data_IF_477655726165
#
_entry.id   IF_477655726165
#
_cell.length_a   1.000
_cell.length_b   1.000
_cell.length_c   1.000
_cell.angle_alpha   90.00
_cell.angle_beta   90.00
_cell.angle_gamma   90.00
#
_symmetry.space_group_name_H-M   'P 1'
#
loop_
_entity.id
_entity.type
_entity.pdbx_description
1 polymer ?
#
# COMPACT_ATOMS: atom_id res chain seq x y z
N UNK A 1 35.68 -23.96 -60.97
CA UNK A 1 35.79 -22.83 -60.35
C UNK A 1 35.27 -23.47 -58.61
N UNK A 2 35.99 -22.50 -57.81
CA UNK A 2 35.68 -23.49 -56.06
C UNK A 2 34.30 -22.24 -56.05
N UNK A 3 33.61 -23.05 -55.04
CA UNK A 3 32.25 -22.69 -54.46
C UNK A 3 33.27 -22.66 -53.16
N UNK A 4 32.94 -21.34 -52.31
CA UNK A 4 33.05 -20.91 -51.21
C UNK A 4 31.32 -20.59 -50.47
N UNK A 5 31.74 -22.22 -49.31
CA UNK A 5 30.20 -21.07 -48.74
C UNK A 5 31.08 -21.00 -47.27
N UNK A 6 30.18 -19.66 -47.18
CA UNK A 6 30.14 -18.73 -45.88
C UNK A 6 29.04 -19.24 -44.84
N UNK A 7 29.19 -19.78 -44.02
CA UNK A 7 28.67 -20.11 -42.56
C UNK A 7 28.31 -19.37 -41.90
N UNK A 8 27.69 -18.25 -41.60
CA UNK A 8 27.38 -17.10 -40.64
C UNK A 8 26.18 -17.48 -39.53
N UNK A 9 27.62 -17.81 -38.43
CA UNK A 9 27.03 -18.01 -37.14
C UNK A 9 26.35 -16.44 -36.82
N UNK A 10 25.11 -16.69 -36.37
CA UNK A 10 24.35 -15.31 -35.45
C UNK A 10 23.77 -16.10 -34.28
N UNK A 11 25.21 -15.68 -33.58
CA UNK A 11 25.06 -15.75 -31.78
C UNK A 11 24.12 -15.09 -31.59
N UNK A 12 22.57 -15.64 -31.20
CA UNK A 12 21.54 -14.87 -30.75
C UNK A 12 21.81 -14.87 -28.96
N UNK A 13 22.11 -13.82 -28.66
CA UNK A 13 22.19 -13.56 -27.03
C UNK A 13 20.98 -13.25 -26.68
N UNK A 14 20.68 -14.45 -26.31
CA UNK A 14 19.50 -14.30 -25.47
C UNK A 14 19.63 -13.43 -23.88
N UNK A 15 18.84 -12.19 -24.12
CA UNK A 15 18.47 -11.21 -23.25
C UNK A 15 17.57 -12.15 -22.33
N UNK A 16 18.03 -13.02 -21.06
CA UNK A 16 17.04 -13.21 -19.99
C UNK A 16 16.62 -12.37 -19.44
N UNK A 17 15.39 -11.34 -19.70
CA UNK A 17 15.11 -10.41 -19.25
C UNK A 17 14.54 -11.40 -18.14
N UNK A 18 15.45 -10.83 -16.77
CA UNK A 18 15.07 -11.21 -15.56
C UNK A 18 13.51 -11.07 -15.01
N UNK A 19 12.66 -12.07 -15.35
CA UNK A 19 11.03 -11.22 -14.79
C UNK A 19 11.10 -11.52 -13.32
N UNK A 20 10.60 -10.20 -12.76
CA UNK A 20 10.77 -9.82 -11.88
C UNK A 20 9.19 -10.91 -11.33
N UNK A 21 9.35 -11.42 -10.46
CA UNK A 21 7.83 -12.24 -9.26
C UNK A 21 6.92 -11.69 -9.75
N UNK A 22 5.77 -11.95 -10.34
CA UNK A 22 4.20 -11.26 -9.62
C UNK A 22 4.25 -11.69 -8.81
N UNK A 23 3.40 -10.20 -8.24
CA UNK A 23 2.88 -10.31 -7.00
C UNK A 23 2.02 -11.81 -6.95
N UNK A 24 1.95 -12.51 -5.89
CA UNK A 24 0.80 -13.56 -5.48
C UNK A 24 -0.66 -13.40 -4.63
N UNK A 25 -1.37 -13.86 -4.57
CA UNK A 25 -2.52 -13.31 -3.77
C UNK A 25 -3.27 -14.63 -3.52
N UNK A 26 -3.49 -14.93 -2.12
CA UNK A 26 -4.47 -16.13 -1.89
C UNK A 26 -5.45 -15.66 -1.08
N UNK A 27 -6.60 -15.26 -1.27
CA UNK A 27 -7.95 -15.35 -0.88
C UNK A 27 -8.50 -16.30 -0.07
N UNK A 28 -9.05 -16.03 1.16
CA UNK A 28 -9.53 -16.67 2.15
C UNK A 28 -10.95 -16.35 2.30
N UNK A 29 -12.13 -17.04 2.36
CA UNK A 29 -14.08 -16.78 2.61
C UNK A 29 -13.98 -16.35 4.14
N UNK A 30 -12.68 -15.84 5.11
CA UNK A 30 -13.18 -15.40 6.19
C UNK A 30 -12.40 -13.65 6.28
N UNK A 31 -13.63 -13.06 5.39
CA UNK A 31 -12.63 -11.77 4.96
C UNK A 31 -10.73 -11.18 5.22
N UNK A 32 -10.16 -12.35 4.83
CA UNK A 32 -8.58 -12.13 4.87
C UNK A 32 -7.77 -12.54 3.57
N UNK A 33 -6.88 -12.14 2.99
CA UNK A 33 -5.55 -12.52 2.10
C UNK A 33 -4.66 -12.63 2.44
N UNK A 34 -3.69 -13.47 2.24
CA UNK A 34 -2.25 -13.52 1.60
C UNK A 34 -1.53 -12.67 1.11
N UNK A 35 -1.00 -12.12 1.06
CA UNK A 35 -0.06 -11.04 -0.24
C UNK A 35 1.10 -11.82 -0.06
N UNK A 36 2.30 -12.13 -1.12
CA UNK A 36 3.77 -12.28 -1.00
C UNK A 36 3.91 -11.30 -3.10
N UNK A 37 4.91 -10.84 -2.30
CA UNK A 37 5.74 -10.05 -3.64
C UNK A 37 7.16 -9.34 -3.33
N UNK A 38 7.48 -9.62 -4.09
CA UNK A 38 9.18 -9.46 -4.61
C UNK A 38 9.91 -7.62 -3.87
N UNK A 39 10.37 -7.84 -2.73
CA UNK A 39 10.74 -6.50 -2.68
C UNK A 39 12.32 -6.31 -2.66
N UNK A 40 12.84 -5.79 -3.81
CA UNK A 40 14.27 -5.25 -3.99
C UNK A 40 14.79 -4.94 -3.24
N UNK A 41 15.36 -5.35 -2.19
CA UNK A 41 16.84 -4.79 -1.10
C UNK A 41 18.36 -4.52 -1.64
N UNK A 42 18.55 -3.34 -1.63
CA UNK A 42 19.92 -2.55 -1.72
C UNK A 42 20.08 -2.42 -0.01
N UNK A 43 21.45 -3.23 0.60
CA UNK A 43 21.83 -3.07 1.89
C UNK A 43 23.06 -2.70 1.74
N UNK A 44 23.46 -2.01 2.60
CA UNK A 44 25.07 -1.50 3.01
C UNK A 44 25.18 -1.71 4.60
N UNK A 45 26.51 -2.62 4.74
CA UNK A 45 26.86 -2.71 6.26
C UNK A 45 26.29 -1.72 7.30
N UNK A 46 25.83 -2.26 8.14
CA UNK A 46 25.55 -1.29 9.40
C UNK A 46 23.74 -1.73 9.12
N UNK A 47 23.46 -0.18 9.35
CA UNK A 47 21.35 -0.10 9.70
C UNK A 47 21.37 0.86 8.46
N UNK A 48 20.07 0.08 8.06
CA UNK A 48 19.79 0.80 6.49
C UNK A 48 18.43 1.25 6.87
N UNK A 49 17.86 2.04 6.40
CA UNK A 49 16.38 2.75 6.56
C UNK A 49 15.82 2.18 5.44
N UNK A 50 14.59 1.13 5.28
CA UNK A 50 13.89 1.09 3.59
C UNK A 50 12.51 1.09 4.02
N UNK A 51 12.07 1.43 3.19
CA UNK A 51 10.60 1.98 2.73
C UNK A 51 9.91 1.17 2.07
N UNK A 52 8.84 0.48 2.24
CA UNK A 52 7.72 0.24 0.59
C UNK A 52 6.67 0.50 0.66
N UNK A 53 6.33 1.39 -0.14
CA UNK A 53 4.81 1.87 -0.37
C UNK A 53 3.80 0.32 -1.16
N UNK A 54 2.68 1.80 -1.15
CA UNK A 54 1.71 0.45 -2.35
C UNK A 54 1.24 -0.62 -1.10
N UNK A 55 1.38 -0.96 0.14
CA UNK A 55 1.12 -1.62 1.54
C UNK A 55 -0.24 -1.43 1.36
N UNK A 56 -1.39 -2.37 1.52
CA UNK A 56 -2.62 -2.59 1.91
C UNK A 56 -2.67 -1.56 2.77
N UNK A 57 -3.81 -1.10 3.12
CA UNK A 57 -4.61 -0.62 4.08
C UNK A 57 -5.26 -1.19 5.31
N UNK A 58 -5.24 -2.86 4.85
CA UNK A 58 -5.99 -3.38 5.83
C UNK A 58 -4.84 -4.53 5.93
N UNK A 59 -3.81 -4.39 6.12
CA UNK A 59 -2.36 -5.22 6.42
C UNK A 59 -2.50 -5.50 8.03
N UNK A 60 -2.56 -6.78 8.28
CA UNK A 60 -1.95 -7.06 9.85
C UNK A 60 -0.54 -6.93 10.14
N UNK A 61 -0.14 -5.94 11.04
CA UNK A 61 1.63 -5.29 11.19
C UNK A 61 1.83 -6.49 11.87
N UNK A 62 1.76 -7.71 12.19
CA UNK A 62 2.16 -8.88 12.93
C UNK A 62 2.49 -10.13 12.05
N UNK A 63 1.93 -9.96 11.10
CA UNK A 63 1.91 -10.75 10.02
C UNK A 63 2.92 -10.87 8.89
N UNK A 64 3.46 -9.68 8.95
CA UNK A 64 4.81 -9.32 7.76
C UNK A 64 5.88 -10.06 8.11
N UNK A 65 6.32 -10.79 7.61
CA UNK A 65 7.91 -11.48 6.84
C UNK A 65 8.56 -11.13 6.10
N UNK A 66 9.78 -10.90 6.21
CA UNK A 66 10.46 -10.40 4.81
C UNK A 66 11.64 -11.37 5.43
N UNK A 67 12.08 -11.97 4.18
CA UNK A 67 13.24 -12.89 3.62
C UNK A 67 13.92 -12.91 2.66
N UNK A 68 15.11 -13.82 2.42
CA UNK A 68 15.71 -13.99 1.29
C UNK A 68 15.10 -15.15 0.51
N UNK A 69 14.52 -15.58 0.22
CA UNK A 69 13.93 -16.99 -0.52
C UNK A 69 15.35 -18.01 -1.45
N UNK A 70 16.27 -17.18 -1.49
CA UNK A 70 17.56 -18.00 -1.76
C UNK A 70 18.12 -18.31 -0.38
N UNK A 71 17.76 -17.76 0.54
CA UNK A 71 18.87 -17.99 2.06
C UNK A 71 20.03 -17.78 1.56
N UNK A 72 20.32 -16.93 1.13
CA UNK A 72 22.07 -16.39 1.10
C UNK A 72 21.72 -14.90 2.12
N UNK A 73 21.30 -14.14 2.32
CA UNK A 73 21.15 -13.01 3.08
C UNK A 73 20.32 -13.17 4.31
N UNK A 74 20.85 -13.13 5.50
CA UNK A 74 20.00 -13.17 6.79
C UNK A 74 19.63 -11.57 6.71
N UNK A 75 18.11 -11.21 7.08
CA UNK A 75 17.51 -10.27 7.41
C UNK A 75 17.43 -9.87 8.66
N UNK A 76 17.54 -8.77 9.43
CA UNK A 76 18.14 -8.78 10.52
C UNK A 76 17.17 -7.00 10.73
N UNK A 77 15.65 -7.40 10.90
CA UNK A 77 14.65 -6.46 11.43
C UNK A 77 14.88 -5.51 12.77
N UNK A 78 15.50 -4.41 12.80
CA UNK A 78 15.66 -3.70 14.36
C UNK A 78 14.31 -3.42 14.68
N UNK A 79 13.79 -3.02 13.75
CA UNK A 79 12.28 -1.85 13.59
C UNK A 79 11.30 -2.67 12.53
N UNK A 80 9.82 -2.04 12.87
CA UNK A 80 9.12 -2.25 12.07
C UNK A 80 8.01 -1.71 11.89
N UNK A 81 7.47 -0.34 11.49
CA UNK A 81 6.82 0.75 11.68
C UNK A 81 5.44 0.65 10.27
N UNK A 82 4.30 0.10 10.46
CA UNK A 82 3.33 0.36 9.43
C UNK A 82 2.47 1.56 9.62
N UNK A 83 2.72 2.71 8.46
CA UNK A 83 2.24 3.79 8.28
C UNK A 83 0.71 3.24 7.66
N UNK A 84 -0.27 3.93 7.92
CA UNK A 84 -1.67 3.56 7.30
C UNK A 84 -2.34 4.59 7.29
N UNK A 85 -1.93 5.76 7.55
CA UNK A 85 -2.67 7.55 8.31
C UNK A 85 -3.90 7.32 6.43
N UNK A 86 -4.90 7.41 6.35
CA UNK A 86 -5.84 7.42 5.33
C UNK A 86 -6.21 8.87 5.31
N UNK A 87 -6.12 9.36 3.61
CA UNK A 87 -6.50 10.65 3.54
C UNK A 87 -7.76 11.28 3.81
N UNK A 88 -7.56 11.90 4.99
CA UNK A 88 -8.99 12.45 4.47
C UNK A 88 -8.47 14.19 4.83
N UNK A 89 -9.61 14.80 4.94
CA UNK A 89 -9.21 16.40 5.17
C UNK A 89 -8.65 16.87 6.48
N UNK A 90 -8.87 16.24 7.67
CA UNK A 90 -8.28 16.62 8.54
C UNK A 90 -6.56 16.10 8.82
N UNK A 91 -6.69 14.92 7.94
CA UNK A 91 -4.96 14.52 8.04
C UNK A 91 -4.13 14.99 7.05
N UNK A 92 -4.90 15.83 5.56
CA UNK A 92 -4.02 16.97 4.75
C UNK A 92 -4.40 18.13 5.74
N UNK A 93 -4.92 18.92 6.51
CA UNK A 93 -4.52 19.60 7.60
C UNK A 93 -3.15 19.51 8.42
N UNK A 94 -3.24 18.07 8.83
CA UNK A 94 -2.46 17.78 9.27
C UNK A 94 -0.93 18.13 9.13
N UNK A 95 -0.54 18.34 7.90
CA UNK A 95 0.62 18.58 7.15
C UNK A 95 0.99 19.59 7.09
N UNK A 96 -0.45 20.45 6.81
CA UNK A 96 -0.09 22.14 7.18
C UNK A 96 -0.34 22.95 8.22
N UNK A 97 -0.28 22.17 9.05
CA UNK A 97 -0.21 22.57 10.77
C UNK A 97 0.94 23.67 10.38
N UNK A 98 0.78 25.02 11.13
CA UNK A 98 1.92 26.28 11.22
C UNK A 98 1.95 26.93 9.82
N UNK A 99 1.26 26.06 8.96
CA UNK A 99 1.60 26.61 7.60
C UNK A 99 -0.20 27.06 7.17
N UNK A 100 -0.08 28.71 6.35
CA UNK A 100 -1.18 29.30 5.56
C UNK A 100 -1.58 28.37 4.53
N UNK A 101 -2.38 28.19 4.12
CA UNK A 101 -3.60 27.62 3.39
C UNK A 101 -4.82 28.35 2.70
N UNK A 102 -5.32 28.54 1.46
CA UNK A 102 -6.42 29.06 1.14
C UNK A 102 -7.52 28.24 1.03
N UNK A 103 -8.95 29.43 1.67
CA UNK A 103 -10.05 28.49 1.98
C UNK A 103 -10.82 28.91 0.89
N UNK A 104 -11.79 27.89 0.58
CA UNK A 104 -12.71 28.48 -1.17
C UNK A 104 -14.06 29.11 0.01
N UNK A 105 -14.86 29.60 0.28
CA UNK A 105 -16.00 30.02 0.63
C UNK A 105 -17.01 30.17 -0.18
N UNK A 106 -18.06 29.78 0.27
CA UNK A 106 -19.60 29.74 -0.46
C UNK A 106 -19.60 30.78 -1.56
N UNK A 107 -18.88 31.56 -1.47
CA UNK A 107 -19.17 32.86 -2.51
C UNK A 107 -17.97 33.09 -3.59
N UNK A 108 -17.28 31.69 -3.42
CA UNK A 108 -16.06 31.62 -4.08
C UNK A 108 -14.57 32.56 -4.02
N UNK A 109 -14.66 33.16 -3.06
CA UNK A 109 -13.73 34.27 -2.32
C UNK A 109 -12.62 33.25 -1.99
N UNK A 110 -11.89 34.00 -1.98
CA UNK A 110 -10.05 32.82 -1.01
C UNK A 110 -10.22 33.64 0.43
N UNK A 111 -10.17 32.96 1.19
CA UNK A 111 -9.45 33.52 2.66
C UNK A 111 -8.11 32.40 2.97
N UNK A 112 -6.71 33.73 3.04
CA UNK A 112 -6.06 33.06 3.58
C UNK A 112 -6.57 32.17 5.21
N UNK A 113 -5.99 31.27 5.94
CA UNK A 113 -5.73 30.69 6.85
C UNK A 113 -4.91 29.98 7.23
N UNK A 114 -4.26 30.48 8.70
CA UNK A 114 -3.20 29.48 8.82
C UNK A 114 -3.43 27.88 10.13
N UNK A 115 -3.08 27.44 9.99
CA UNK A 115 -3.84 25.75 10.57
C UNK A 115 -2.80 25.93 11.74
N UNK A 116 -3.63 25.88 12.53
CA UNK A 116 -3.03 26.23 13.92
C UNK A 116 -3.23 24.42 14.73
N UNK A 117 -4.14 24.19 14.34
CA UNK A 117 -4.67 22.75 14.67
C UNK A 117 -5.17 21.93 13.73
N UNK A 118 -5.19 20.84 12.96
CA UNK A 118 -5.85 19.92 12.30
C UNK A 118 -7.68 19.56 12.90
N UNK A 119 -7.27 18.84 14.22
CA UNK A 119 -8.35 18.09 14.44
C UNK A 119 -8.12 16.84 14.77
N UNK A 120 -6.73 16.47 13.54
CA UNK A 120 -6.70 14.79 13.10
C UNK A 120 -6.51 14.09 14.42
N UNK A 121 -7.37 13.06 14.41
CA UNK A 121 -7.19 11.92 15.89
C UNK A 121 -6.96 10.66 14.92
N UNK A 122 -5.25 10.08 15.15
CA UNK A 122 -4.82 9.07 14.50
C UNK A 122 -5.45 7.45 14.84
N UNK A 123 -6.66 6.75 14.08
CA UNK A 123 -6.94 5.77 14.67
C UNK A 123 -6.25 4.88 15.25
N UNK A 124 -6.41 4.08 16.55
CA UNK A 124 -6.24 3.18 17.18
C UNK A 124 -6.10 1.59 16.84
N UNK A 125 -5.27 1.57 15.90
CA UNK A 125 -5.12 0.07 15.51
C UNK A 125 -5.03 -1.26 16.51
N UNK A 126 -4.60 -0.78 17.61
CA UNK A 126 -4.72 -1.97 18.41
C UNK A 126 -6.20 -2.21 18.97
N UNK A 127 -7.24 -1.32 19.19
CA UNK A 127 -8.39 -1.53 19.52
C UNK A 127 -9.20 -2.17 18.03
N UNK A 128 -9.61 -3.80 17.92
CA UNK A 128 -10.21 -3.93 16.88
C UNK A 128 -11.58 -3.90 17.21
N UNK A 129 -12.16 -3.44 18.29
CA UNK A 129 -13.61 -2.59 18.37
C UNK A 129 -13.82 -0.97 18.48
N UNK A 130 -12.46 -0.37 18.02
CA UNK A 130 -12.51 0.51 17.15
C UNK A 130 -12.64 0.89 15.73
N UNK A 131 -12.41 -0.28 15.18
CA UNK A 131 -12.57 -0.25 13.92
C UNK A 131 -14.04 -0.35 13.25
N UNK A 132 -14.84 -1.37 14.20
CA UNK A 132 -16.35 -1.39 13.77
C UNK A 132 -17.26 -0.17 14.57
N UNK A 133 -16.80 0.80 15.52
CA UNK A 133 -17.45 1.83 16.11
C UNK A 133 -17.05 3.10 15.39
N UNK A 134 -16.36 3.66 14.40
CA UNK A 134 -16.30 4.29 13.45
C UNK A 134 -15.20 5.28 14.10
N UNK A 135 -14.54 5.78 13.37
CA UNK A 135 -13.55 6.21 13.29
C UNK A 135 -13.51 7.56 14.47
N UNK A 136 -12.32 7.57 15.31
CA UNK A 136 -12.45 8.20 16.66
C UNK A 136 -12.82 9.84 16.16
N UNK A 137 -13.83 10.63 16.86
CA UNK A 137 -14.46 11.54 17.03
C UNK A 137 -13.52 12.43 16.65
N UNK A 138 -13.19 13.44 15.20
CA UNK A 138 -12.44 14.25 15.20
C UNK A 138 -12.65 15.61 15.46
N UNK A 139 -11.41 15.95 16.12
CA UNK A 139 -11.67 17.31 16.71
C UNK A 139 -11.76 18.23 16.31
N UNK A 140 -12.39 19.40 16.49
CA UNK A 140 -11.98 20.51 15.86
C UNK A 140 -11.30 21.49 15.22
N UNK A 141 -10.77 21.67 14.15
CA UNK A 141 -9.86 22.61 13.84
C UNK A 141 -9.95 23.78 14.29
N UNK A 142 -8.70 24.49 14.39
CA UNK A 142 -8.43 25.92 14.76
C UNK A 142 -7.43 26.32 13.63
N UNK A 143 -8.26 27.24 12.99
CA UNK A 143 -7.34 28.31 12.14
C UNK A 143 -7.52 29.82 12.83
N UNK A 144 -6.12 30.61 12.16
CA UNK A 144 -6.02 31.87 12.55
C UNK A 144 -5.82 32.52 11.08
N UNK A 145 -7.08 33.80 11.44
CA UNK A 145 -7.42 34.51 10.33
C UNK A 145 -7.00 35.92 11.09
N UNK A 146 -6.39 36.91 10.22
CA UNK A 146 -6.10 38.09 10.81
C UNK A 146 -5.59 38.77 12.06
N UNK A 147 -4.76 37.22 12.65
CA UNK A 147 -4.56 37.25 13.96
C UNK A 147 -5.45 36.76 14.89
N UNK A 148 -6.72 36.70 14.51
CA UNK A 148 -7.77 35.73 15.21
C UNK A 148 -7.65 34.36 15.04
N UNK A 149 -7.93 33.18 16.20
CA UNK A 149 -8.28 31.88 16.65
C UNK A 149 -9.63 31.78 16.66
N UNK A 150 -10.32 30.55 15.48
CA UNK A 150 -11.50 30.49 15.52
C UNK A 150 -11.32 28.74 15.32
N UNK A 151 -12.25 28.56 15.73
CA UNK A 151 -12.76 27.02 15.66
C UNK A 151 -13.50 26.57 14.97
N UNK A 152 -13.52 25.68 13.58
CA UNK A 152 -14.14 25.08 12.63
C UNK A 152 -13.12 25.77 11.47
N UNK A 153 -13.28 25.16 10.30
CA UNK A 153 -12.71 25.82 8.88
C UNK A 153 -13.51 27.06 8.46
N UNK A 154 -12.71 27.85 7.92
CA UNK A 154 -13.81 29.23 7.66
C UNK A 154 -15.05 28.67 6.26
N UNK A 155 -14.20 28.15 5.31
CA UNK A 155 -14.43 27.67 3.94
C UNK A 155 -14.22 25.80 3.82
N UNK A 156 -14.29 25.59 2.28
CA UNK A 156 -13.32 24.47 1.99
C UNK A 156 -12.08 24.26 1.46
N UNK A 157 -11.06 23.97 2.32
CA UNK A 157 -9.77 24.12 2.42
C UNK A 157 -9.17 23.44 1.35
N UNK A 158 -8.53 24.66 0.59
CA UNK A 158 -7.13 24.33 -0.78
C UNK A 158 -5.61 23.99 -0.33
N UNK A 159 -5.47 22.51 -0.59
CA UNK A 159 -4.66 22.29 -0.42
C UNK A 159 -3.58 22.53 -1.29
N UNK A 160 -2.15 22.86 -1.26
CA UNK A 160 -0.94 23.01 -2.38
C UNK A 160 -0.80 21.73 -2.86
N UNK A 161 -0.10 21.73 -3.91
CA UNK A 161 0.48 20.17 -4.20
C UNK A 161 1.25 19.39 -2.74
N UNK A 162 0.93 18.07 -2.90
CA UNK A 162 1.76 17.29 -1.87
C UNK A 162 3.32 17.29 -2.24
N UNK A 163 3.96 18.11 -2.22
CA UNK A 163 5.69 17.67 -2.17
C UNK A 163 5.98 16.65 -1.77
N UNK A 164 5.46 15.38 -2.27
CA UNK A 164 6.31 14.00 -2.01
C UNK A 164 5.28 12.95 -1.91
N UNK A 165 5.56 12.12 -3.13
CA UNK A 165 4.51 11.20 -4.24
C UNK A 165 4.03 10.03 -2.57
N UNK A 166 4.25 10.89 -0.89
CA UNK A 166 4.70 8.92 -0.61
C UNK A 166 4.04 9.16 1.28
N UNK A 167 3.86 10.52 1.49
CA UNK A 167 3.26 10.66 2.82
C UNK A 167 2.14 9.57 2.90
N UNK A 168 0.89 9.56 1.56
CA UNK A 168 -0.50 9.27 1.99
C UNK A 168 -0.92 8.25 1.68
N UNK A 169 0.20 7.31 1.54
CA UNK A 169 0.03 5.79 0.93
C UNK A 169 0.51 4.97 1.89
N UNK A 170 -0.27 3.51 2.43
CA UNK A 170 0.42 2.94 3.29
C UNK A 170 1.51 2.54 3.22
N UNK A 171 2.32 2.26 4.16
CA UNK A 171 3.72 2.01 3.90
C UNK A 171 4.63 1.23 5.23
N UNK A 172 4.99 0.40 4.83
CA UNK A 172 6.01 -0.56 5.50
C UNK A 172 7.49 0.64 6.03
N UNK A 173 8.11 0.56 7.05
CA UNK A 173 9.37 1.66 7.30
C UNK A 173 10.18 0.19 7.78
N UNK A 174 11.02 0.43 7.89
CA UNK A 174 12.18 -0.81 8.11
C UNK A 174 13.48 -0.50 8.66
N UNK A 175 14.25 -0.59 9.86
CA UNK A 175 15.13 -0.50 10.63
C UNK A 175 15.99 -1.65 10.09
N UNK A 176 17.04 -2.27 8.96
CA UNK A 176 17.24 -3.33 8.90
C UNK A 176 18.59 -2.99 9.33
N UNK A 177 19.37 -4.47 10.27
CA UNK A 177 20.89 -4.25 9.96
C UNK A 177 21.47 -5.72 9.41
N UNK A 178 22.65 -4.89 8.32
CA UNK A 178 23.31 -5.92 7.49
C UNK A 178 24.71 -6.09 8.07
N UNK A 179 25.27 -7.13 8.23
CA UNK A 179 26.66 -6.90 8.40
C UNK A 179 27.50 -7.10 7.02
N UNK A 180 26.94 -7.58 5.47
CA UNK A 180 27.62 -7.30 4.51
C UNK A 180 26.52 -6.57 3.54
N UNK A 181 27.48 -5.70 2.50
CA UNK A 181 26.87 -4.90 1.43
C UNK A 181 25.94 -5.80 0.28
N UNK A 182 24.63 -5.85 0.03
CA UNK A 182 24.56 -6.88 -1.15
C UNK A 182 22.97 -6.42 -1.76
N UNK A 183 22.83 -6.50 -2.80
CA UNK A 183 21.54 -6.72 -3.82
C UNK A 183 20.97 -7.60 -4.04
N UNK A 184 20.13 -7.79 -3.39
CA UNK A 184 18.89 -9.13 -3.80
C UNK A 184 17.19 -8.90 -3.96
N UNK A 185 16.31 -9.28 -4.45
CA UNK A 185 14.94 -9.65 -3.94
C UNK A 185 14.67 -10.09 -2.89
N UNK A 186 14.38 -9.51 -1.85
CA UNK A 186 13.90 -10.34 -0.40
C UNK A 186 11.89 -10.30 -1.23
N UNK A 187 11.70 -11.38 -0.53
CA UNK A 187 10.13 -11.72 -0.22
C UNK A 187 9.34 -10.85 0.79
N UNK A 188 8.21 -10.12 0.52
CA UNK A 188 7.56 -9.83 1.49
C UNK A 188 6.48 -10.85 1.52
N UNK A 189 5.92 -11.11 2.50
CA UNK A 189 4.29 -11.62 3.13
C UNK A 189 4.03 -11.21 3.66
N UNK A 190 2.11 -10.58 3.47
CA UNK A 190 1.65 -10.41 5.03
C UNK A 190 0.33 -10.98 4.42
N UNK A 191 -0.94 -10.84 5.98
CA UNK A 191 -2.41 -11.04 6.04
C UNK A 191 -2.87 -9.57 6.04
N UNK A 192 -3.70 -9.49 4.96
CA UNK A 192 -4.68 -8.33 4.75
C UNK A 192 -5.76 -9.12 4.99
N UNK A 193 -6.46 -8.12 5.33
CA UNK A 193 -8.67 -8.02 5.46
C UNK A 193 -9.45 -7.59 4.21
N UNK A 194 -10.47 -7.91 4.35
CA UNK A 194 -11.48 -6.67 3.54
C UNK A 194 -11.30 -7.43 1.73
N UNK A 195 -11.16 -8.90 1.81
CA UNK A 195 -11.16 -9.75 0.72
C UNK A 195 -11.62 -10.96 0.83
N UNK A 196 -12.94 -11.24 -0.18
CA UNK A 196 -13.88 -12.20 -0.38
C UNK A 196 -13.82 -12.85 -1.15
N UNK A 197 -14.15 -14.18 -1.35
CA UNK A 197 -14.68 -14.38 -3.05
C UNK A 197 -15.41 -15.96 -2.67
N UNK A 198 -16.37 -15.90 -3.59
CA UNK A 198 -17.80 -16.92 -4.21
C UNK A 198 -17.44 -18.06 -5.08
N UNK A 199 -17.90 -19.18 -5.36
CA UNK A 199 -17.99 -19.50 -6.59
C UNK A 199 -19.37 -20.44 -6.46
N UNK A 200 -19.71 -20.05 -7.54
CA UNK A 200 -21.39 -20.55 -8.18
C UNK A 200 -21.35 -21.43 -9.24
N UNK A 201 -22.25 -22.74 -9.24
CA UNK A 201 -22.01 -23.18 -10.17
C UNK A 201 -23.22 -23.83 -10.47
N UNK A 202 -23.23 -24.15 -11.59
CA UNK A 202 -24.57 -24.53 -12.58
C UNK A 202 -24.46 -25.96 -13.42
N UNK A 203 -24.98 -26.71 -12.84
CA UNK A 203 -25.27 -28.40 -13.72
C UNK A 203 -25.95 -28.74 -14.28
N UNK A 204 -26.37 -28.99 -15.83
CA UNK A 204 -27.31 -29.12 -16.58
C UNK A 204 -26.89 -30.44 -16.74
N UNK A 205 -28.08 -31.48 -16.23
CA UNK A 205 -28.00 -32.83 -16.69
C UNK A 205 -28.93 -33.25 -17.87
N UNK A 206 -28.31 -34.35 -18.63
CA UNK A 206 -29.66 -34.40 -19.94
C UNK A 206 -30.81 -35.50 -19.24
N UNK A 207 -32.09 -35.69 -20.11
CA UNK A 207 -33.02 -36.39 -19.62
C UNK A 207 -32.26 -37.76 -19.82
N UNK A 208 -31.20 -38.52 -20.89
CA UNK A 208 -30.81 -39.59 -21.23
C UNK A 208 -29.02 -39.05 -21.47
N UNK A 209 -28.67 -40.18 -20.69
CA UNK A 209 -27.05 -40.65 -20.57
C UNK A 209 -26.21 -39.86 -19.88
N UNK A 210 -25.21 -40.43 -20.27
CA UNK A 210 -24.02 -39.97 -18.95
C UNK A 210 -23.22 -38.91 -18.66
N UNK A 211 -23.39 -38.13 -19.29
CA UNK A 211 -22.67 -36.84 -19.60
C UNK A 211 -23.47 -35.24 -18.89
N UNK A 212 -22.70 -34.64 -17.72
CA UNK A 212 -23.21 -33.51 -17.30
C UNK A 212 -22.31 -32.22 -17.66
N UNK A 213 -23.09 -31.01 -18.38
CA UNK A 213 -22.55 -29.97 -18.28
C UNK A 213 -22.42 -28.90 -17.36
N UNK A 214 -21.38 -28.66 -16.73
CA UNK A 214 -20.81 -27.83 -15.55
C UNK A 214 -20.33 -26.33 -16.26
N UNK A 215 -20.92 -25.50 -15.71
CA UNK A 215 -20.46 -24.09 -15.61
C UNK A 215 -20.33 -23.67 -14.13
N UNK A 216 -18.81 -23.00 -14.05
CA UNK A 216 -18.45 -22.14 -12.95
C UNK A 216 -18.11 -20.57 -12.85
N UNK A 217 -18.69 -19.87 -11.88
CA UNK A 217 -18.14 -18.80 -12.06
C UNK A 217 -17.55 -18.09 -10.96
N UNK A 218 -16.87 -17.92 -10.51
CA UNK A 218 -16.00 -16.92 -9.22
C UNK A 218 -15.79 -15.46 -9.64
N UNK A 219 -16.55 -14.83 -8.01
CA UNK A 219 -17.12 -13.76 -7.91
C UNK A 219 -15.69 -13.67 -6.51
N UNK A 220 -15.52 -11.84 -6.84
CA UNK A 220 -14.19 -11.51 -5.97
C UNK A 220 -14.99 -10.74 -5.42
N UNK A 221 -15.20 -9.99 -3.97
CA UNK A 221 -14.82 -9.13 -3.36
C UNK A 221 -13.41 -8.47 -2.91
N UNK A 222 -13.27 -7.22 -3.46
CA UNK A 222 -12.43 -6.30 -2.40
C UNK A 222 -12.99 -4.81 -1.70
N UNK A 223 -12.51 -4.56 -0.49
CA UNK A 223 -12.63 -3.66 -0.24
C UNK A 223 -11.43 -2.52 0.06
N UNK A 224 -10.21 -2.93 -0.63
CA UNK A 224 -8.97 -2.30 -0.80
C UNK A 224 -9.51 -0.71 -1.67
#
# INVERSE_FOLDING_TARGET
>A
MRARLVCIFVFCCSLFAQQASQPSLTIYNQDFAVVRQDVPLDLKSGVNQVNVNDISMHLEPDSVILRDPSGRHVINVLEQNYRNDPVSQFSLLSLYEGRTIDFEMPDHSLVKGKVIRSGFVRPDYFNVNAYNQGYPAQEEPIIEIGGQLRFGLPGTPIFPDLTGETILKPRLEWAIASDKAGKFPAELSYVTGGMSWKADYNIVAPEKGDLVHIVGWVTRFNRE
#
